data_IF_129664302040
#
_entry.id   IF_129664302040
#
_cell.length_a   1.000
_cell.length_b   1.000
_cell.length_c   1.000
_cell.angle_alpha   90.00
_cell.angle_beta   90.00
_cell.angle_gamma   90.00
#
_symmetry.space_group_name_H-M   'P 1'
#
loop_
_entity.id
_entity.type
_entity.pdbx_description
1 polymer ?
#
# COMPACT_ATOMS: atom_id res chain seq x y z
N UNK A 1 38.97 -6.76 10.11
CA UNK A 1 38.01 -7.51 11.22
C UNK A 1 36.41 -6.61 11.38
N UNK A 2 36.01 -5.67 10.63
CA UNK A 2 34.97 -5.04 10.68
C UNK A 2 33.91 -5.59 9.10
N UNK A 3 34.46 -6.19 8.34
CA UNK A 3 33.33 -6.73 7.45
C UNK A 3 33.25 -8.00 8.20
N UNK A 4 33.30 -8.94 9.03
CA UNK A 4 32.58 -9.64 9.69
C UNK A 4 31.49 -9.33 10.83
N UNK A 5 32.09 -7.69 11.36
CA UNK A 5 30.24 -7.82 12.05
C UNK A 5 29.82 -7.13 11.52
N UNK A 6 29.85 -6.25 10.08
CA UNK A 6 28.72 -5.82 9.64
C UNK A 6 28.08 -6.92 8.56
N UNK A 7 26.89 -7.64 8.56
CA UNK A 7 26.59 -8.38 7.77
C UNK A 7 25.72 -7.46 6.61
N UNK A 8 26.62 -7.18 5.32
CA UNK A 8 26.05 -5.80 4.65
C UNK A 8 24.87 -6.85 4.06
N UNK A 9 24.74 -7.99 3.51
CA UNK A 9 23.49 -8.70 2.63
C UNK A 9 22.10 -8.12 3.49
N UNK A 10 22.40 -8.15 5.01
CA UNK A 10 20.98 -8.30 5.81
C UNK A 10 20.86 -6.45 5.96
N UNK A 11 21.30 -5.85 5.80
CA UNK A 11 21.78 -4.57 5.45
C UNK A 11 20.79 -4.25 4.94
N UNK A 12 21.30 -4.65 3.18
CA UNK A 12 20.43 -4.37 2.00
C UNK A 12 18.94 -4.79 1.71
N UNK A 13 18.99 -6.30 1.79
CA UNK A 13 17.76 -6.87 2.53
C UNK A 13 16.59 -5.89 3.37
N UNK A 14 17.04 -5.39 4.06
CA UNK A 14 16.30 -4.38 5.21
C UNK A 14 16.23 -3.14 5.02
N UNK A 15 16.84 -2.58 3.95
CA UNK A 15 16.78 -0.73 3.22
C UNK A 15 15.49 -1.53 1.88
N UNK A 16 15.47 -2.53 1.62
CA UNK A 16 14.56 -3.00 0.54
C UNK A 16 13.79 -3.01 0.87
N UNK A 17 13.37 -3.84 1.86
CA UNK A 17 11.92 -4.12 2.65
C UNK A 17 11.56 -2.94 2.56
N UNK A 18 12.01 -2.06 4.35
CA UNK A 18 11.32 -0.99 4.39
C UNK A 18 11.26 0.33 3.30
N UNK A 19 12.03 -0.08 2.02
CA UNK A 19 11.71 1.32 1.14
C UNK A 19 10.47 0.68 0.07
N UNK A 20 10.09 -0.83 -0.27
CA UNK A 20 9.21 -1.25 -0.66
C UNK A 20 7.96 -1.08 0.20
N UNK A 21 7.63 -1.29 1.80
CA UNK A 21 6.96 -0.81 2.55
C UNK A 21 6.08 0.36 2.71
N UNK A 22 7.89 1.61 2.36
CA UNK A 22 7.13 2.81 2.86
C UNK A 22 6.46 3.28 1.73
N UNK A 23 7.06 3.10 0.71
CA UNK A 23 6.78 3.22 -0.72
C UNK A 23 4.97 2.72 -1.57
N UNK A 24 5.58 1.23 -1.37
CA UNK A 24 4.20 0.35 -1.90
C UNK A 24 3.01 0.75 -1.04
N UNK A 25 2.88 0.96 0.48
CA UNK A 25 1.98 1.07 1.33
C UNK A 25 1.29 2.31 0.26
N UNK A 26 2.07 3.52 0.49
CA UNK A 26 1.67 5.05 0.29
C UNK A 26 1.20 5.05 -1.45
N UNK A 27 1.93 3.91 -2.05
CA UNK A 27 0.72 4.24 -3.74
C UNK A 27 -0.43 3.43 -3.54
N UNK A 28 -0.28 2.39 -2.81
CA UNK A 28 -1.80 1.91 -2.40
C UNK A 28 -2.63 2.68 -2.12
N UNK A 29 -2.48 3.54 -0.90
CA UNK A 29 -3.32 4.63 -0.41
C UNK A 29 -3.46 5.45 -1.54
N UNK A 30 -2.76 6.04 -2.11
CA UNK A 30 -2.73 6.99 -3.38
C UNK A 30 -3.81 6.50 -4.11
N UNK A 31 -3.80 4.83 -4.53
CA UNK A 31 -4.78 4.51 -5.80
C UNK A 31 -5.99 4.61 -4.84
N UNK A 32 -6.39 4.32 -3.74
CA UNK A 32 -7.96 4.70 -2.90
C UNK A 32 -8.18 6.06 -2.67
N UNK A 33 -7.44 6.61 -2.92
CA UNK A 33 -7.85 8.34 -2.85
C UNK A 33 -8.29 8.74 -4.73
N UNK A 34 -7.66 7.98 -5.68
CA UNK A 34 -7.81 8.07 -6.86
C UNK A 34 -9.40 7.49 -7.28
N UNK A 35 -9.62 6.07 -6.33
CA UNK A 35 -10.69 5.80 -6.70
C UNK A 35 -12.16 6.30 -6.12
N UNK A 36 -11.86 7.05 -4.73
CA UNK A 36 -12.57 7.70 -4.39
C UNK A 36 -13.15 9.00 -4.80
N UNK A 37 -12.08 9.70 -5.16
CA UNK A 37 -12.12 11.46 -6.25
C UNK A 37 -12.72 10.94 -7.83
N UNK A 38 -12.46 10.15 -8.57
CA UNK A 38 -13.27 9.86 -9.67
C UNK A 38 -14.57 9.06 -9.28
N UNK A 39 -14.74 8.28 -8.47
CA UNK A 39 -16.14 7.53 -8.27
C UNK A 39 -17.15 8.96 -7.94
N UNK A 40 -16.67 9.52 -7.40
CA UNK A 40 -16.98 11.41 -7.19
C UNK A 40 -17.60 11.72 -8.53
N UNK A 41 -16.59 12.20 -9.34
CA UNK A 41 -16.29 12.51 -10.88
C UNK A 41 -17.64 12.08 -11.64
N UNK A 42 -17.29 10.48 -11.70
CA UNK A 42 -18.17 9.87 -12.43
C UNK A 42 -19.61 10.05 -12.34
N UNK A 43 -19.84 10.06 -11.31
CA UNK A 43 -20.81 10.22 -10.25
C UNK A 43 -22.09 11.62 -10.84
N UNK A 44 -21.15 12.44 -10.94
CA UNK A 44 -21.53 13.66 -11.39
C UNK A 44 -21.84 13.59 -13.00
N UNK A 45 -20.93 13.35 -13.72
CA UNK A 45 -20.92 12.98 -15.11
C UNK A 45 -22.27 12.10 -15.51
N UNK A 46 -23.26 11.60 -15.09
CA UNK A 46 -24.14 10.79 -14.74
C UNK A 46 -23.53 9.10 -15.41
N UNK A 47 -22.66 8.67 -15.43
CA UNK A 47 -21.55 7.91 -15.74
C UNK A 47 -21.69 6.37 -14.65
N UNK A 48 -22.41 5.89 -14.31
CA UNK A 48 -22.61 4.97 -12.86
C UNK A 48 -21.73 4.40 -13.23
N UNK A 49 -21.62 3.43 -14.33
CA UNK A 49 -21.02 2.68 -14.19
C UNK A 49 -19.45 2.24 -14.18
N UNK A 50 -18.67 3.85 -14.51
CA UNK A 50 -17.23 3.69 -14.06
C UNK A 50 -17.51 4.41 -13.06
N UNK A 51 -18.31 5.01 -12.87
CA UNK A 51 -18.36 5.48 -11.27
C UNK A 51 -18.17 3.89 -10.35
N UNK A 52 -18.78 3.07 -10.35
CA UNK A 52 -18.96 2.17 -9.66
C UNK A 52 -17.78 1.01 -9.58
N UNK A 53 -16.94 1.14 -10.92
CA UNK A 53 -15.50 1.06 -11.26
C UNK A 53 -14.73 1.11 -10.30
N UNK A 54 -14.32 2.82 -9.86
CA UNK A 54 -13.62 3.27 -9.76
C UNK A 54 -13.99 3.08 -8.24
N UNK A 55 -15.04 3.10 -7.69
CA UNK A 55 -15.54 3.05 -6.21
C UNK A 55 -15.34 1.48 -5.91
N UNK A 56 -15.03 0.64 -6.18
CA UNK A 56 -14.25 -0.71 -6.05
C UNK A 56 -13.50 -1.02 -5.97
N UNK A 57 -12.56 0.02 -7.04
CA UNK A 57 -10.79 0.31 -6.62
C UNK A 57 -10.73 0.78 -5.88
N UNK A 58 -11.64 2.10 -5.11
CA UNK A 58 -11.00 2.44 -4.23
C UNK A 58 -11.17 2.19 -3.19
N UNK A 59 -11.93 1.09 -2.76
CA UNK A 59 -12.04 -0.11 -1.49
C UNK A 59 -11.43 -1.17 -1.63
N UNK A 60 -11.08 -1.69 -2.71
CA UNK A 60 -10.21 -2.55 -2.89
C UNK A 60 -8.76 -1.94 -2.33
N UNK A 61 -8.25 -1.18 -3.16
CA UNK A 61 -6.83 -0.65 -2.46
C UNK A 61 -7.22 -0.22 -1.02
N UNK A 62 -8.16 0.71 -0.30
CA UNK A 62 -7.97 0.87 0.88
C UNK A 62 -8.00 -0.18 2.15
N UNK A 63 -8.52 -1.42 1.91
CA UNK A 63 -8.68 -2.89 2.18
C UNK A 63 -7.27 -2.99 1.69
N UNK A 64 -6.17 -3.62 0.85
CA UNK A 64 -5.13 -3.78 0.73
C UNK A 64 -4.17 -3.06 1.45
N UNK A 65 -4.14 -1.67 1.47
CA UNK A 65 -3.32 -0.58 2.52
C UNK A 65 -3.49 -1.20 4.05
N UNK A 66 -5.07 -1.41 4.66
CA UNK A 66 -4.91 -2.25 5.68
C UNK A 66 -4.80 -3.40 6.09
N UNK A 67 -4.71 -4.19 5.22
CA UNK A 67 -4.09 -5.47 5.35
C UNK A 67 -3.00 -5.32 5.08
N UNK A 68 -1.89 -4.51 4.67
CA UNK A 68 -0.34 -4.19 4.72
C UNK A 68 -0.21 -4.10 6.04
N UNK A 69 -1.02 -2.84 6.78
CA UNK A 69 -0.38 -2.29 8.49
C UNK A 69 -0.66 -3.42 9.14
N UNK A 70 -1.76 -4.24 8.93
CA UNK A 70 -2.68 -5.25 9.85
C UNK A 70 -1.19 -6.55 10.06
N UNK A 71 -0.22 -6.98 9.04
CA UNK A 71 0.11 -7.79 8.51
C UNK A 71 1.73 -7.45 9.01
N UNK A 72 1.97 -6.35 8.93
CA UNK A 72 3.00 -5.53 9.60
C UNK A 72 3.28 -6.07 11.03
N UNK A 73 1.59 -5.53 12.01
CA UNK A 73 1.90 -5.37 13.12
C UNK A 73 1.90 -6.92 13.40
N UNK A 74 1.18 -8.01 12.71
CA UNK A 74 1.34 -9.41 13.28
C UNK A 74 2.94 -10.09 13.00
N UNK A 75 3.37 -9.45 11.86
CA UNK A 75 4.68 -9.79 11.74
C UNK A 75 5.81 -9.12 13.15
N UNK A 76 5.24 -8.25 13.54
CA UNK A 76 6.45 -7.56 14.43
C UNK A 76 5.70 -8.22 16.43
N UNK A 77 4.72 -8.86 16.30
CA UNK A 77 4.32 -9.49 17.30
C UNK A 77 5.00 -10.98 17.36
N UNK A 78 4.75 -11.57 16.42
CA UNK A 78 4.68 -12.51 16.48
C UNK A 78 6.36 -13.13 17.06
N UNK A 79 7.27 -13.68 17.40
CA UNK A 79 8.43 -13.77 18.30
C UNK A 79 8.84 -15.32 17.19
#
# INVERSE_FOLDING_TARGET
MLATIVDTQALLKTIAASFIAGVGVTMIFSIAVLGASRFADMNRDGRPAAAVAFGLLGVVALLAAGAAVVLGIIVMTRK
#
